data_IF_031234499183
#
_entry.id   IF_031234499183
#
_cell.length_a   1.000
_cell.length_b   1.000
_cell.length_c   1.000
_cell.angle_alpha   90.00
_cell.angle_beta   90.00
_cell.angle_gamma   90.00
#
_symmetry.space_group_name_H-M   'P 1'
#
loop_
_entity.id
_entity.type
_entity.pdbx_description
1 polymer ?
#
# COMPACT_ATOMS: atom_id res chain seq x y z
N UNK A 1 -4.59 17.29 -9.66
CA UNK A 1 -4.24 16.43 -8.82
C UNK A 1 -3.98 15.06 -9.30
N UNK A 2 -2.53 14.94 -9.56
CA UNK A 2 -1.97 13.54 -9.92
C UNK A 2 -1.81 12.73 -8.95
N UNK A 3 -1.88 11.21 -9.43
CA UNK A 3 -2.37 10.21 -8.16
C UNK A 3 -1.69 8.93 -9.09
N UNK A 4 -1.84 7.78 -8.70
CA UNK A 4 -1.38 6.92 -9.14
C UNK A 4 -1.90 5.60 -9.67
N UNK A 5 -1.54 4.81 -10.67
CA UNK A 5 -2.44 3.32 -10.96
C UNK A 5 -2.79 2.58 -9.59
N UNK A 6 -3.69 1.84 -9.75
CA UNK A 6 -4.20 1.00 -8.59
C UNK A 6 -3.83 1.55 -7.28
N UNK A 7 -3.99 2.65 -6.86
CA UNK A 7 -3.68 3.86 -5.64
C UNK A 7 -5.52 3.50 -5.42
N UNK A 8 -5.45 3.47 -3.50
CA UNK A 8 -6.60 3.29 -3.23
C UNK A 8 -6.83 4.34 -1.99
N UNK A 9 -7.83 5.49 -2.33
CA UNK A 9 -7.80 6.67 -1.98
C UNK A 9 -8.89 6.64 -0.81
N UNK A 10 -10.05 5.53 -0.58
CA UNK A 10 -11.39 5.43 -0.29
C UNK A 10 -12.43 5.35 -1.08
N UNK A 11 -13.71 5.01 -0.90
CA UNK A 11 -14.82 5.05 -1.86
C UNK A 11 -15.95 6.07 -2.01
N UNK A 12 -15.83 6.98 -1.24
CA UNK A 12 -16.24 8.53 -2.14
C UNK A 12 -16.23 9.03 -3.83
N UNK A 13 -16.79 9.56 -3.74
CA UNK A 13 -16.51 10.19 -5.22
C UNK A 13 -14.49 10.20 -5.59
N UNK A 14 -14.77 11.57 -4.71
CA UNK A 14 -13.25 11.97 -4.88
C UNK A 14 -12.29 10.92 -3.90
N UNK A 15 -12.08 10.31 -2.68
CA UNK A 15 -11.17 9.17 -3.01
C UNK A 15 -11.67 8.40 -4.13
N UNK A 16 -12.74 7.78 -4.38
CA UNK A 16 -12.15 6.72 -5.46
C UNK A 16 -11.84 7.40 -6.87
N UNK A 17 -11.86 8.49 -7.20
CA UNK A 17 -11.63 9.32 -7.88
C UNK A 17 -10.18 9.44 -7.96
N UNK A 18 -9.04 10.01 -7.12
CA UNK A 18 -7.88 9.97 -6.31
C UNK A 18 -7.59 8.42 -6.79
N UNK A 19 -8.05 7.23 -6.30
CA UNK A 19 -7.73 5.64 -6.78
C UNK A 19 -7.91 5.45 -7.96
N UNK A 20 -6.63 4.75 -8.29
CA UNK A 20 -5.81 4.51 -9.88
C UNK A 20 -6.88 3.20 -10.32
N UNK A 21 -7.66 3.04 -9.45
CA UNK A 21 -8.24 1.45 -9.51
C UNK A 21 -9.55 1.12 -10.64
N UNK A 22 -9.25 0.55 -11.73
CA UNK A 22 -9.95 0.82 -12.82
C UNK A 22 -12.06 0.43 -12.86
N UNK A 23 -11.67 -1.02 -11.96
CA UNK A 23 -12.77 -1.70 -11.33
C UNK A 23 -13.97 -0.62 -10.56
N UNK A 24 -12.94 0.29 -9.80
CA UNK A 24 -14.03 1.52 -9.18
C UNK A 24 -14.43 2.51 -9.97
N UNK A 25 -13.37 2.77 -11.29
CA UNK A 25 -13.66 4.34 -11.99
C UNK A 25 -15.31 3.32 -13.05
N UNK A 26 -15.09 2.20 -13.34
CA UNK A 26 -16.25 1.91 -14.12
C UNK A 26 -17.59 1.87 -13.72
N UNK A 27 -17.55 2.37 -12.48
CA UNK A 27 -19.01 2.71 -11.91
C UNK A 27 -19.50 4.26 -12.22
N UNK A 28 -19.26 4.58 -13.33
CA UNK A 28 -20.26 5.47 -13.85
C UNK A 28 -19.68 7.30 -13.26
N UNK A 29 -19.28 7.91 -13.78
CA UNK A 29 -19.46 9.25 -13.29
C UNK A 29 -17.66 9.35 -12.75
N UNK A 30 -16.87 8.72 -12.68
CA UNK A 30 -15.54 8.58 -12.27
C UNK A 30 -14.58 8.43 -13.67
N UNK A 31 -13.30 8.78 -13.31
CA UNK A 31 -13.09 9.67 -12.33
C UNK A 31 -13.50 10.92 -12.78
N UNK A 32 -13.86 12.15 -11.68
CA UNK A 32 -13.88 13.38 -11.71
C UNK A 32 -12.84 13.89 -12.34
N UNK A 33 -13.56 15.49 -12.93
CA UNK A 33 -12.32 15.93 -13.85
C UNK A 33 -11.20 16.73 -12.90
N UNK A 34 -10.00 16.71 -13.51
CA UNK A 34 -8.75 17.29 -12.91
C UNK A 34 -8.13 16.55 -12.05
N UNK A 35 -8.61 15.38 -12.07
CA UNK A 35 -7.61 13.97 -11.86
C UNK A 35 -6.85 12.71 -12.71
N UNK A 36 -5.52 13.20 -12.80
CA UNK A 36 -5.10 12.23 -13.43
C UNK A 36 -3.81 10.68 -13.18
N UNK A 37 -3.44 10.45 -13.77
CA UNK A 37 -2.67 8.75 -13.30
C UNK A 37 -1.09 9.00 -13.46
N UNK A 38 -0.13 8.55 -13.10
CA UNK A 38 0.74 7.65 -13.62
C UNK A 38 1.04 6.51 -12.87
N UNK A 39 2.45 5.43 -13.69
CA UNK A 39 2.62 4.50 -12.98
C UNK A 39 2.69 3.91 -11.15
N UNK A 40 2.36 2.93 -11.46
CA UNK A 40 2.54 1.84 -10.18
C UNK A 40 4.02 1.53 -10.24
N UNK A 41 4.56 1.79 -8.55
CA UNK A 41 6.31 1.47 -8.64
C UNK A 41 6.41 -0.54 -8.47
N UNK A 42 5.57 -0.60 -9.63
CA UNK A 42 5.32 -2.73 -9.72
C UNK A 42 6.50 -2.77 -10.16
N UNK A 43 8.43 -2.95 -9.98
CA UNK A 43 9.10 -3.38 -10.62
C UNK A 43 8.86 -4.94 -10.94
N UNK A 44 8.90 -5.65 -10.48
CA UNK A 44 8.04 -7.23 -10.75
C UNK A 44 7.73 -7.36 -12.43
N UNK A 45 6.46 -6.80 -12.00
CA UNK A 45 5.60 -7.23 -13.21
C UNK A 45 5.72 -5.90 -14.58
N UNK A 46 6.44 -4.74 -14.25
CA UNK A 46 6.67 -3.74 -15.04
C UNK A 46 7.97 -3.19 -15.28
N UNK A 47 9.24 -3.61 -14.37
CA UNK A 47 10.26 -2.96 -14.86
C UNK A 47 11.60 -4.05 -16.25
N UNK A 48 10.61 -4.85 -16.74
CA UNK A 48 11.48 -5.57 -17.51
C UNK A 48 12.54 -5.98 -17.59
N UNK A 49 13.45 -5.10 -18.28
CA UNK A 49 14.99 -5.78 -18.06
C UNK A 49 15.86 -4.46 -16.80
N UNK A 50 15.22 -3.92 -16.60
CA UNK A 50 15.48 -2.49 -15.73
C UNK A 50 15.66 -3.24 -14.41
N UNK A 51 16.88 -2.59 -13.85
CA UNK A 51 17.12 -2.68 -12.31
C UNK A 51 15.84 -2.17 -11.30
N UNK A 52 15.64 -2.66 -10.10
CA UNK A 52 14.94 -1.74 -9.44
C UNK A 52 14.58 -0.85 -9.01
N UNK A 53 16.58 0.27 -9.05
CA UNK A 53 16.63 1.38 -9.16
C UNK A 53 16.71 1.98 -10.09
N UNK A 54 16.84 1.64 -11.62
CA UNK A 54 16.81 2.57 -12.39
C UNK A 54 15.02 2.30 -12.44
N UNK A 55 14.32 1.36 -12.65
CA UNK A 55 12.60 1.37 -12.47
C UNK A 55 12.08 2.49 -12.00
N UNK A 56 12.69 2.58 -10.24
CA UNK A 56 12.04 3.71 -9.41
C UNK A 56 12.64 5.09 -9.82
N UNK A 57 13.58 4.95 -10.70
CA UNK A 57 14.10 6.72 -11.15
C UNK A 57 12.62 7.15 -12.25
N UNK A 58 12.80 5.82 -13.01
CA UNK A 58 12.12 5.49 -14.75
C UNK A 58 10.21 5.85 -13.77
N UNK A 59 9.72 5.77 -12.85
CA UNK A 59 8.84 5.87 -12.30
C UNK A 59 8.59 7.24 -11.93
N UNK A 60 9.21 7.36 -11.02
CA UNK A 60 9.30 9.05 -10.38
C UNK A 60 9.38 10.21 -11.23
N UNK A 61 9.99 10.01 -12.73
CA UNK A 61 10.30 10.92 -13.77
C UNK A 61 8.50 10.91 -14.27
N UNK A 62 8.43 9.98 -14.77
CA UNK A 62 6.57 10.27 -15.02
C UNK A 62 5.81 11.30 -14.42
N UNK A 63 5.87 11.51 -12.73
CA UNK A 63 5.67 12.77 -12.18
C UNK A 63 5.95 14.06 -12.84
N UNK A 64 6.92 14.59 -13.36
CA UNK A 64 8.01 15.50 -13.71
C UNK A 64 7.22 16.03 -15.16
N UNK A 65 7.05 14.62 -15.79
CA UNK A 65 6.75 14.45 -17.55
C UNK A 65 5.02 14.77 -17.24
N UNK A 66 4.40 14.31 -16.38
CA UNK A 66 2.64 14.54 -16.06
C UNK A 66 2.60 16.45 -15.58
N UNK A 67 3.55 16.86 -15.05
CA UNK A 67 3.68 17.99 -14.71
C UNK A 67 3.46 19.08 -15.78
N UNK A 68 5.05 18.65 -16.62
CA UNK A 68 5.01 19.39 -17.34
C UNK A 68 3.99 19.32 -19.37
N UNK A 69 3.22 18.04 -19.07
CA UNK A 69 1.98 17.93 -19.72
C UNK A 69 0.84 18.56 -19.45
N UNK A 70 0.47 19.06 -18.16
CA UNK A 70 -0.83 19.49 -17.74
C UNK A 70 -0.43 21.02 -17.65
N UNK A 71 1.02 21.66 -17.68
CA UNK A 71 1.40 22.54 -17.39
C UNK A 71 1.61 23.14 -15.73
N UNK A 72 2.65 23.53 -15.33
CA UNK A 72 2.92 23.53 -13.79
C UNK A 72 2.17 24.23 -13.20
N UNK A 73 1.85 25.01 -13.56
CA UNK A 73 0.43 26.43 -12.94
C UNK A 73 -1.03 25.43 -12.31
N UNK A 74 -0.82 24.47 -13.42
CA UNK A 74 -2.44 23.79 -13.16
C UNK A 74 -1.95 22.03 -11.95
N UNK A 75 -1.33 22.06 -11.79
CA UNK A 75 -0.35 20.84 -10.94
C UNK A 75 -0.73 21.51 -9.30
N UNK A 76 -1.33 21.26 -8.55
CA UNK A 76 -1.49 21.58 -7.44
C UNK A 76 -1.03 20.14 -6.70
N UNK A 77 -1.30 19.17 -6.36
CA UNK A 77 -0.41 18.17 -5.46
C UNK A 77 -0.19 16.91 -6.43
N UNK A 78 0.62 15.91 -6.04
CA UNK A 78 0.26 14.92 -5.93
C UNK A 78 0.01 14.00 -4.66
N UNK A 79 -0.69 12.96 -4.76
CA UNK A 79 -0.90 11.79 -3.68
C UNK A 79 -0.80 10.35 -4.00
N UNK A 80 -0.18 10.08 -2.94
CA UNK A 80 0.21 8.55 -3.10
C UNK A 80 0.53 7.52 -1.53
N UNK A 81 0.59 6.57 -1.40
CA UNK A 81 0.81 5.89 -0.34
C UNK A 81 2.02 5.05 -0.47
N UNK A 82 2.64 5.16 0.70
CA UNK A 82 4.45 4.89 1.13
C UNK A 82 4.24 3.46 0.19
N UNK A 83 3.80 2.76 0.58
CA UNK A 83 3.68 0.94 0.07
C UNK A 83 2.27 1.59 -0.49
N UNK A 84 1.40 0.73 -1.69
CA UNK A 84 0.43 0.64 -1.91
C UNK A 84 -0.28 -0.43 -1.49
N UNK A 85 -1.21 -0.21 -0.59
CA UNK A 85 -1.43 -1.31 0.19
C UNK A 85 -2.57 -2.16 -0.69
N UNK A 86 -3.72 -1.92 -1.10
CA UNK A 86 -4.84 -2.25 -1.64
C UNK A 86 -4.88 -2.59 -2.84
N UNK A 87 -3.54 -1.73 -3.68
CA UNK A 87 -3.38 -2.53 -4.97
C UNK A 87 -2.76 -3.88 -5.11
N UNK A 88 -1.83 -4.00 -4.13
CA UNK A 88 -1.35 -5.59 -3.90
C UNK A 88 -0.03 -5.93 -3.25
N UNK A 89 0.04 -4.63 -2.23
CA UNK A 89 0.95 -4.23 -1.30
C UNK A 89 2.26 -4.39 -2.20
N UNK A 90 2.30 -3.10 -3.26
CA UNK A 90 3.30 -2.94 -3.83
C UNK A 90 4.53 -2.09 -3.25
N UNK A 91 5.45 -2.49 -3.16
CA UNK A 91 6.81 -1.72 -2.50
C UNK A 91 7.66 -1.14 -3.46
N UNK A 92 7.77 0.32 -3.33
CA UNK A 92 8.66 0.73 -4.62
C UNK A 92 9.79 0.65 -4.57
N UNK A 93 10.70 0.72 -5.02
CA UNK A 93 12.58 0.87 -5.29
C UNK A 93 12.63 1.80 -4.55
N UNK A 94 13.92 1.58 -3.83
CA UNK A 94 14.75 2.81 -2.83
C UNK A 94 14.62 3.79 -3.19
N UNK A 95 15.17 3.87 -5.03
CA UNK A 95 14.91 5.22 -5.43
C UNK A 95 13.64 6.05 -5.99
N UNK A 96 12.85 5.55 -5.82
CA UNK A 96 11.50 6.12 -6.35
C UNK A 96 11.07 7.22 -5.38
N UNK A 97 10.60 7.28 -3.94
CA UNK A 97 10.53 8.37 -2.83
C UNK A 97 11.27 9.52 -2.87
N UNK A 98 12.89 9.12 -2.77
CA UNK A 98 13.55 10.46 -2.80
C UNK A 98 13.51 11.27 -4.21
N UNK A 99 13.12 10.77 -5.67
CA UNK A 99 12.92 11.45 -6.36
C UNK A 99 11.68 11.96 -6.96
N UNK A 100 10.53 11.14 -6.03
CA UNK A 100 9.17 11.81 -5.95
C UNK A 100 9.35 13.41 -4.92
N UNK A 101 10.09 13.13 -3.90
CA UNK A 101 10.01 14.58 -2.85
C UNK A 101 10.69 15.40 -3.74
N UNK A 102 12.40 15.18 -4.64
CA UNK A 102 13.06 15.99 -5.27
C UNK A 102 11.95 16.66 -6.37
N UNK A 103 11.32 15.97 -7.18
CA UNK A 103 9.89 16.32 -8.28
C UNK A 103 9.15 17.76 -7.56
N UNK A 104 8.58 17.16 -5.97
CA UNK A 104 7.56 17.62 -5.85
C UNK A 104 8.25 19.32 -5.13
N UNK A 105 9.42 19.20 -4.41
CA UNK A 105 10.17 20.35 -3.60
C UNK A 105 10.37 21.40 -4.98
N UNK A 106 10.60 20.86 -6.13
CA UNK A 106 11.24 21.56 -7.28
C UNK A 106 10.09 22.27 -7.86
N UNK A 107 8.91 21.75 -8.08
CA UNK A 107 7.90 22.17 -8.63
C UNK A 107 6.64 23.27 -7.77
N UNK A 108 7.35 23.15 -6.43
CA UNK A 108 6.48 23.41 -5.49
C UNK A 108 5.00 22.95 -5.46
N UNK A 109 4.68 22.02 -5.56
CA UNK A 109 4.01 21.16 -5.66
C UNK A 109 3.67 20.08 -3.98
N UNK A 110 2.02 20.48 -3.91
CA UNK A 110 1.93 19.52 -2.60
C UNK A 110 1.86 18.03 -2.62
N UNK A 111 2.53 17.46 -1.60
CA UNK A 111 2.72 16.23 -1.23
C UNK A 111 1.75 15.55 -0.71
N UNK A 112 1.41 15.06 -0.78
CA UNK A 112 -0.13 14.35 0.35
C UNK A 112 0.06 12.60 0.24
N UNK A 113 0.75 12.20 1.46
CA UNK A 113 1.11 10.55 2.02
C UNK A 113 -0.36 10.15 2.70
N UNK A 114 -0.69 9.17 1.72
CA UNK A 114 -1.61 8.47 2.30
C UNK A 114 -1.89 7.33 3.25
N UNK A 115 -1.81 7.81 4.30
CA UNK A 115 -0.85 6.25 5.64
C UNK A 115 -1.91 5.89 6.48
N UNK A 116 -3.41 5.69 5.76
CA UNK A 116 -4.42 5.25 6.06
C UNK A 116 -3.88 3.25 6.70
N UNK A 117 -2.89 3.06 5.69
CA UNK A 117 -2.75 1.73 5.87
C UNK A 117 -0.74 1.49 6.37
N UNK A 118 0.13 2.44 6.10
CA UNK A 118 1.60 2.27 5.98
C UNK A 118 1.68 3.04 7.69
N UNK A 119 0.74 3.39 8.38
CA UNK A 119 1.26 4.69 9.61
C UNK A 119 0.68 3.49 11.10
N UNK A 120 0.84 3.69 11.93
CA UNK A 120 0.43 3.97 13.41
C UNK A 120 1.21 2.36 13.86
N UNK A 121 2.85 2.08 12.84
CA UNK A 121 3.38 1.09 13.40
C UNK A 121 3.84 -0.18 12.38
N UNK A 122 3.02 0.24 11.34
CA UNK A 122 2.68 -1.00 9.89
C UNK A 122 4.39 -1.51 9.56
N UNK A 123 5.10 -0.53 9.13
CA UNK A 123 6.72 -0.22 8.59
C UNK A 123 7.14 -0.70 9.41
N UNK A 124 7.25 -0.77 10.94
CA UNK A 124 8.09 -0.26 11.90
C UNK A 124 8.68 0.57 12.06
N UNK A 125 7.34 1.64 11.81
CA UNK A 125 7.74 3.30 12.32
C UNK A 125 6.05 3.62 12.62
N UNK A 126 6.50 4.65 13.19
CA UNK A 126 4.95 5.72 13.23
C UNK A 126 4.48 5.24 11.97
N UNK A 127 4.80 6.04 11.24
CA UNK A 127 4.62 6.42 9.35
C UNK A 127 5.50 5.80 8.58
N UNK A 128 4.53 5.22 7.41
CA UNK A 128 5.32 5.08 6.52
C UNK A 128 6.26 6.43 5.58
N UNK A 129 5.74 7.14 5.71
CA UNK A 129 6.88 8.29 5.14
C UNK A 129 7.91 8.53 6.50
N UNK A 130 8.46 8.12 7.73
CA UNK A 130 9.18 7.61 8.54
C UNK A 130 10.19 6.64 7.63
N UNK A 131 9.61 5.67 7.23
CA UNK A 131 10.37 5.06 6.50
C UNK A 131 11.49 5.01 5.43
N UNK A 132 10.52 6.00 4.86
CA UNK A 132 11.20 6.30 3.25
C UNK A 132 11.84 7.66 3.39
N UNK A 133 11.74 8.60 4.52
CA UNK A 133 12.20 9.81 4.55
C UNK A 133 11.58 10.92 4.36
N UNK A 134 9.97 10.85 3.74
CA UNK A 134 9.29 11.44 2.91
C UNK A 134 8.90 12.51 3.75
N UNK A 135 8.70 13.71 3.29
CA UNK A 135 8.49 14.94 4.31
C UNK A 135 6.79 15.42 3.54
N UNK A 136 5.51 14.94 3.71
CA UNK A 136 4.71 15.45 3.35
C UNK A 136 3.89 16.62 3.87
N UNK A 137 3.18 17.68 2.82
CA UNK A 137 2.32 18.95 3.61
C UNK A 137 1.17 18.69 3.73
N UNK A 138 0.92 16.89 3.62
CA UNK A 138 -0.59 16.50 4.03
C UNK A 138 -0.52 15.14 4.44
N UNK A 139 -1.11 14.20 5.47
CA UNK A 139 -1.03 12.88 5.30
C UNK A 139 -2.66 13.07 6.28
N UNK A 140 -2.73 11.79 5.47
CA UNK A 140 -4.49 11.10 5.54
C UNK A 140 -4.12 9.92 6.75
N UNK A 141 -4.67 9.74 7.59
CA UNK A 141 -4.81 8.92 8.87
C UNK A 141 -5.85 8.22 9.06
N UNK A 142 -6.22 6.64 9.49
CA UNK A 142 -7.36 5.87 9.24
C UNK A 142 -7.00 4.69 10.04
N UNK A 143 -7.86 3.59 10.05
CA UNK A 143 -7.42 2.09 10.32
C UNK A 143 -6.23 1.82 11.79
N UNK A 144 -5.40 1.54 11.77
CA UNK A 144 -4.02 1.74 12.70
C UNK A 144 -4.66 3.20 13.89
N UNK A 145 -4.59 4.09 13.48
CA UNK A 145 -5.70 5.16 14.63
C UNK A 145 -6.91 4.66 15.47
N UNK A 146 -7.28 3.81 15.28
CA UNK A 146 -8.01 2.76 16.55
C UNK A 146 -7.93 1.69 16.22
N UNK A 147 -6.94 0.90 15.64
CA UNK A 147 -6.90 -0.51 15.51
C UNK A 147 -8.15 -0.82 14.76
N UNK A 148 -9.36 -0.37 14.42
CA UNK A 148 -10.36 -1.07 14.23
C UNK A 148 -11.55 -0.89 14.74
N UNK A 149 -11.33 -0.53 16.20
CA UNK A 149 -12.32 -0.42 17.52
C UNK A 149 -13.52 0.79 17.25
N UNK A 150 -13.20 1.89 16.78
CA UNK A 150 -14.33 3.08 16.37
C UNK A 150 -13.65 3.37 15.22
N UNK A 151 -14.83 3.69 14.04
CA UNK A 151 -14.50 4.45 12.98
C UNK A 151 -13.97 5.70 12.90
N UNK A 152 -12.88 6.24 12.50
CA UNK A 152 -12.15 7.13 12.76
C UNK A 152 -11.25 7.23 12.21
N UNK A 153 -11.24 8.45 11.18
CA UNK A 153 -10.09 9.15 10.44
C UNK A 153 -9.59 10.48 10.21
N UNK A 154 -8.70 11.05 9.96
CA UNK A 154 -8.49 12.21 9.70
C UNK A 154 -7.18 12.78 8.54
N UNK A 155 -7.14 13.77 8.41
CA UNK A 155 -5.77 14.38 7.82
C UNK A 155 -5.22 15.56 8.55
N UNK A 156 -3.74 15.34 8.67
CA UNK A 156 -2.57 16.14 9.25
C UNK A 156 -2.19 16.86 8.22
N UNK A 157 -2.11 18.49 8.29
CA UNK A 157 -1.57 19.30 7.43
C UNK A 157 0.03 19.66 8.26
N UNK A 158 1.15 20.13 7.24
CA UNK A 158 2.31 21.04 7.55
C UNK A 158 1.34 22.98 7.97
N UNK A 159 2.67 23.27 9.00
CA UNK A 159 2.41 25.02 9.21
C UNK A 159 2.44 25.78 8.21
N UNK A 160 2.75 25.33 7.11
CA UNK A 160 3.01 25.72 5.93
C UNK A 160 1.12 25.94 5.28
N UNK A 161 0.83 24.91 5.22
CA UNK A 161 -0.99 24.49 4.64
C UNK A 161 -1.71 25.09 5.22
N UNK A 162 -1.59 24.78 7.14
CA UNK A 162 -2.53 25.55 8.05
C UNK A 162 -2.50 26.93 7.81
N UNK A 163 -1.05 27.48 7.80
CA UNK A 163 -1.02 29.19 7.91
C UNK A 163 -1.86 29.59 6.52
N UNK A 164 -2.17 29.12 5.72
CA UNK A 164 -2.68 29.52 4.03
C UNK A 164 -4.66 29.22 4.52
N UNK A 165 -4.59 28.14 5.11
CA UNK A 165 -5.94 27.94 5.40
C UNK A 165 -6.27 28.71 6.51
N UNK A 166 -5.74 29.26 7.68
CA UNK A 166 -6.19 30.16 8.23
C UNK A 166 -6.38 31.45 8.16
N UNK A 167 -5.12 31.88 6.78
CA UNK A 167 -5.25 33.62 6.80
C UNK A 167 -6.64 34.00 5.48
N UNK A 168 -7.17 32.96 4.90
CA UNK A 168 -8.27 32.62 4.18
C UNK A 168 -9.53 32.83 4.57
N UNK A 169 -9.66 32.64 5.89
CA UNK A 169 -10.83 32.83 7.02
C UNK A 169 -11.53 31.12 7.33
N UNK A 170 -12.62 31.12 7.78
CA UNK A 170 -13.17 29.89 7.97
C UNK A 170 -13.11 28.50 6.73
N UNK A 171 -12.61 27.52 7.60
CA UNK A 171 -12.83 26.03 6.33
C UNK A 171 -13.92 25.59 6.27
N UNK A 172 -14.68 26.18 5.09
CA UNK A 172 -16.38 25.82 4.78
C UNK A 172 -16.13 24.42 4.76
N UNK A 173 -15.64 22.90 5.22
CA UNK A 173 -16.08 21.53 5.43
C UNK A 173 -15.65 21.29 6.64
N UNK A 174 -17.01 19.86 6.63
CA UNK A 174 -17.00 19.15 7.90
C UNK A 174 -18.02 18.06 7.83
N UNK A 175 -18.36 17.12 8.40
CA UNK A 175 -19.09 16.32 8.39
C UNK A 175 -19.63 16.28 9.92
N UNK A 176 -20.90 15.91 10.31
CA UNK A 176 -21.77 16.18 11.47
C UNK A 176 -21.06 15.34 12.50
N UNK A 177 -20.50 14.11 12.20
CA UNK A 177 -19.97 13.15 13.39
C UNK A 177 -18.38 13.51 12.95
N UNK A 178 -18.14 14.59 12.50
CA UNK A 178 -15.97 15.06 12.89
C UNK A 178 -15.98 15.17 14.14
N UNK A 179 -14.42 14.85 14.54
CA UNK A 179 -14.62 14.87 16.28
C UNK A 179 -15.62 14.36 16.92
N UNK A 180 -16.35 12.87 16.92
CA UNK A 180 -16.65 12.48 17.66
C UNK A 180 -16.38 12.28 18.99
N UNK A 181 -16.62 11.74 20.01
CA UNK A 181 -15.85 12.24 21.36
C UNK A 181 -15.99 10.62 21.57
N UNK A 182 -16.56 9.78 21.40
CA UNK A 182 -16.10 8.03 21.12
C UNK A 182 -15.29 7.87 20.32
N UNK A 183 -14.99 7.87 19.02
CA UNK A 183 -14.28 8.03 18.25
C UNK A 183 -12.74 8.40 18.55
N UNK A 184 -12.74 9.86 18.92
CA UNK A 184 -11.41 10.36 19.89
C UNK A 184 -10.89 9.70 20.69
N UNK A 185 -11.87 9.42 22.02
CA UNK A 185 -11.33 8.69 22.61
C UNK A 185 -10.58 7.37 22.94
N UNK A 186 -11.40 6.25 21.76
CA UNK A 186 -10.64 5.10 21.16
C UNK A 186 -9.63 5.40 20.79
N UNK A 187 -9.08 6.54 19.55
CA UNK A 187 -7.60 6.83 18.90
C UNK A 187 -6.99 7.00 19.96
N UNK A 188 -7.05 8.14 20.95
CA UNK A 188 -5.96 8.40 21.87
C UNK A 188 -5.44 7.08 23.06
N UNK A 189 -6.84 6.45 23.53
CA UNK A 189 -6.63 4.92 24.38
C UNK A 189 -5.39 4.13 23.15
N UNK A 190 -6.19 3.98 21.83
CA UNK A 190 -5.04 3.33 21.10
C UNK A 190 -3.68 3.42 21.22
N UNK A 191 -3.31 5.11 21.12
CA UNK A 191 -2.20 5.30 20.55
C UNK A 191 -1.27 5.84 22.23
N UNK A 192 -2.18 5.57 22.58
CA UNK A 192 -1.51 5.56 24.42
C UNK A 192 -0.64 3.98 24.69
N UNK A 193 -1.47 3.06 24.43
CA UNK A 193 -1.00 1.56 24.44
C UNK A 193 0.13 1.19 23.95
N UNK A 194 0.22 1.95 22.28
CA UNK A 194 1.02 1.71 21.79
C UNK A 194 2.57 2.10 21.96
N UNK A 195 1.99 3.27 22.24
CA UNK A 195 3.35 4.43 23.14
C UNK A 195 3.80 3.37 24.13
N UNK A 196 2.90 3.50 25.22
CA UNK A 196 3.23 3.09 26.40
C UNK A 196 4.09 1.60 26.64
N UNK A 197 3.29 0.82 25.60
CA UNK A 197 4.02 -0.74 25.37
C UNK A 197 4.87 -0.80 24.51
N UNK A 198 5.46 0.14 23.94
CA UNK A 198 6.60 0.15 22.61
C UNK A 198 6.23 -1.22 21.97
N UNK A 199 4.99 -0.96 21.47
CA UNK A 199 4.66 -1.89 20.56
C UNK A 199 5.07 -1.40 18.98
N UNK A 200 5.75 -0.73 18.74
CA UNK A 200 6.22 -0.51 17.01
C UNK A 200 7.71 -1.23 17.54
N UNK A 201 8.89 -0.80 18.23
CA UNK A 201 9.94 -0.90 18.28
C UNK A 201 10.24 -2.19 19.06
N UNK A 202 9.55 -2.77 19.68
CA UNK A 202 9.02 -4.56 20.20
C UNK A 202 9.18 -5.10 18.69
N UNK A 203 8.33 -4.98 18.00
CA UNK A 203 7.85 -5.31 16.53
C UNK A 203 8.97 -5.26 15.69
N UNK A 204 9.60 -4.25 15.36
CA UNK A 204 10.58 -4.18 14.46
C UNK A 204 11.84 -4.48 14.83
N UNK A 205 11.98 -4.52 15.95
CA UNK A 205 13.38 -5.24 16.89
C UNK A 205 13.43 -6.85 16.67
N UNK A 206 11.66 -7.43 16.37
CA UNK A 206 12.15 -8.89 16.93
C UNK A 206 11.44 -9.50 15.92
N UNK A 207 9.66 -9.19 16.16
CA UNK A 207 8.78 -10.30 15.31
C UNK A 207 8.76 -9.46 13.37
N UNK A 208 8.94 -8.51 13.61
CA UNK A 208 9.24 -8.06 11.86
C UNK A 208 10.32 -8.69 11.38
N UNK A 209 11.23 -8.60 11.25
CA UNK A 209 12.64 -9.12 10.95
C UNK A 209 12.29 -11.28 11.12
N UNK A 210 12.02 -11.57 11.89
CA UNK A 210 11.51 -12.83 11.75
C UNK A 210 10.65 -13.66 10.90
N UNK A 211 9.31 -12.27 10.84
CA UNK A 211 8.20 -12.94 9.72
C UNK A 211 8.91 -12.65 8.20
N UNK A 212 9.90 -11.29 8.33
CA UNK A 212 10.22 -11.18 6.70
C UNK A 212 11.35 -12.31 6.26
N UNK A 213 12.06 -12.86 6.91
CA UNK A 213 13.02 -13.79 7.22
C UNK A 213 12.17 -15.25 6.21
N UNK A 214 11.37 -15.36 7.09
CA UNK A 214 9.99 -16.66 6.97
C UNK A 214 9.56 -16.35 5.48
N UNK A 215 9.06 -15.36 5.79
CA UNK A 215 8.52 -14.55 4.25
C UNK A 215 9.30 -14.65 2.92
N UNK A 216 10.77 -14.44 3.04
CA UNK A 216 11.66 -14.65 1.71
C UNK A 216 11.60 -15.86 1.52
N UNK A 217 11.70 -16.94 2.75
CA UNK A 217 12.02 -18.30 2.18
C UNK A 217 10.76 -18.82 1.42
N UNK A 218 9.39 -17.95 1.48
CA UNK A 218 8.59 -18.65 0.50
C UNK A 218 8.81 -18.28 -0.91
N UNK A 219 9.57 -17.66 -1.55
CA UNK A 219 10.51 -17.20 -2.91
C UNK A 219 10.92 -18.79 -2.74
N UNK A 220 11.42 -19.70 -2.14
CA UNK A 220 11.73 -21.24 -3.21
C UNK A 220 10.50 -21.49 -3.78
N UNK A 221 9.21 -21.84 -3.18
CA UNK A 221 8.10 -22.22 -3.69
C UNK A 221 8.19 -22.09 -5.07
N UNK A 222 7.94 -23.13 -6.46
CA UNK A 222 7.86 -22.99 -7.23
C UNK A 222 7.09 -21.89 -8.26
N UNK A 223 5.93 -22.12 -7.28
CA UNK A 223 4.72 -20.77 -7.58
C UNK A 223 5.11 -19.45 -7.84
N UNK A 224 6.26 -19.39 -6.73
CA UNK A 224 6.74 -17.41 -6.31
C UNK A 224 7.86 -17.10 -6.95
N UNK A 225 7.41 -16.25 -7.93
CA UNK A 225 8.55 -15.46 -8.60
C UNK A 225 8.95 -14.05 -7.98
N UNK A 226 8.27 -13.50 -6.81
CA UNK A 226 8.49 -12.45 -5.85
C UNK A 226 7.78 -12.54 -4.60
N UNK A 227 8.13 -12.31 -3.08
CA UNK A 227 8.55 -12.68 -1.92
C UNK A 227 8.66 -11.03 -1.71
N UNK A 228 7.88 -10.32 -1.10
CA UNK A 228 8.25 -8.85 -0.63
C UNK A 228 7.73 -8.49 0.50
N UNK A 229 8.09 -8.14 1.53
CA UNK A 229 8.19 -7.37 2.85
C UNK A 229 8.31 -6.37 3.17
N UNK A 230 7.42 -5.29 3.93
CA UNK A 230 7.74 -4.22 4.40
C UNK A 230 6.88 -4.21 5.96
N UNK A 231 7.68 -4.46 7.32
CA UNK A 231 7.38 -4.16 8.42
C UNK A 231 6.44 -5.59 8.55
N UNK A 232 4.80 -5.44 8.77
CA UNK A 232 3.65 -6.36 8.28
C UNK A 232 2.90 -5.99 7.18
N UNK A 233 3.41 -5.37 6.04
CA UNK A 233 3.23 -6.02 4.63
C UNK A 233 3.80 -6.56 4.05
N UNK A 234 2.86 -7.66 3.54
CA UNK A 234 3.75 -8.65 2.46
C UNK A 234 2.93 -8.63 1.93
N UNK A 235 3.86 -9.69 0.10
CA UNK A 235 3.24 -9.90 -0.53
C UNK A 235 3.90 -10.86 -1.44
N UNK A 236 3.36 -11.75 -1.77
CA UNK A 236 3.56 -12.93 -3.30
C UNK A 236 2.99 -13.03 -4.34
N UNK A 237 4.08 -12.42 -5.02
CA UNK A 237 3.32 -12.45 -6.82
C UNK A 237 3.73 -13.76 -7.14
N UNK A 238 2.83 -14.20 -7.55
CA UNK A 238 2.55 -16.08 -8.77
C UNK A 238 3.09 -15.71 -9.85
N UNK A 239 3.82 -16.75 -10.45
CA UNK A 239 3.94 -16.70 -11.85
C UNK A 239 4.36 -17.90 -12.12
N UNK A 240 3.83 -18.39 -13.45
CA UNK A 240 4.05 -19.97 -14.10
C UNK A 240 5.72 -19.94 -14.20
N UNK A 241 6.35 -19.27 -14.58
CA UNK A 241 7.91 -18.93 -14.84
C UNK A 241 8.80 -17.98 -14.23
N UNK A 242 9.63 -18.45 -12.95
CA UNK A 242 10.22 -17.30 -12.60
C UNK A 242 11.23 -16.69 -13.30
N UNK A 243 11.94 -17.24 -14.45
CA UNK A 243 12.91 -16.71 -15.11
C UNK A 243 12.46 -15.52 -15.74
N UNK A 244 11.29 -15.85 -16.52
CA UNK A 244 10.73 -14.24 -17.80
C UNK A 244 9.81 -13.49 -16.85
N UNK A 245 9.64 -14.02 -15.45
CA UNK A 245 8.00 -13.27 -14.88
C UNK A 245 6.85 -13.56 -15.53
N UNK A 246 6.52 -14.65 -16.25
CA UNK A 246 5.64 -14.90 -16.78
C UNK A 246 4.48 -14.59 -16.23
N UNK A 247 3.42 -14.26 -16.89
CA UNK A 247 1.96 -14.40 -16.36
C UNK A 247 0.98 -15.57 -16.71
N UNK A 248 -0.12 -16.01 -16.28
CA UNK A 248 -0.76 -17.18 -16.23
C UNK A 248 -1.22 -16.90 -17.66
N UNK A 249 -1.68 -17.88 -18.62
CA UNK A 249 -2.45 -17.72 -19.61
C UNK A 249 -3.55 -18.02 -19.69
N UNK A 250 -4.08 -17.67 -17.97
CA UNK A 250 -5.77 -17.24 -17.68
C UNK A 250 -6.11 -15.98 -17.55
N UNK A 251 -7.50 -15.18 -17.08
CA UNK A 251 -7.76 -14.03 -16.66
C UNK A 251 -7.21 -14.31 -15.31
N UNK A 252 -6.35 -12.25 -15.25
CA UNK A 252 -5.82 -12.02 -14.23
C UNK A 252 -6.71 -12.14 -12.70
N UNK A 253 -6.08 -12.57 -11.81
CA UNK A 253 -6.87 -12.92 -11.04
C UNK A 253 -7.44 -14.36 -10.93
N UNK A 254 -7.27 -15.48 -11.88
CA UNK A 254 -8.20 -16.71 -11.71
C UNK A 254 -6.79 -17.82 -10.84
N UNK A 255 -5.52 -17.54 -10.82
CA UNK A 255 -4.51 -17.96 -9.98
C UNK A 255 -4.71 -17.72 -8.45
N UNK A 256 -4.61 -16.03 -8.41
CA UNK A 256 -5.32 -15.74 -7.07
C UNK A 256 -6.28 -15.83 -6.48
N UNK A 257 -7.24 -16.25 -7.10
CA UNK A 257 -8.72 -16.59 -6.68
C UNK A 257 -8.59 -18.19 -6.49
N UNK A 258 -7.64 -18.93 -6.91
CA UNK A 258 -7.36 -20.09 -6.20
C UNK A 258 -6.82 -20.77 -4.94
N UNK A 259 -6.06 -19.46 -4.74
CA UNK A 259 -4.48 -19.43 -4.14
C UNK A 259 -5.90 -19.20 -2.86
N UNK A 260 -6.28 -18.00 -3.09
CA UNK A 260 -7.02 -17.62 -1.80
C UNK A 260 -8.08 -18.52 -1.30
N UNK A 261 -8.83 -19.48 -1.97
CA UNK A 261 -9.69 -20.74 -1.78
C UNK A 261 -8.51 -21.83 -1.01
N UNK A 262 -7.75 -21.79 -1.14
CA UNK A 262 -7.21 -22.96 -0.63
C UNK A 262 -6.61 -22.10 1.00
N UNK A 263 -6.22 -20.92 1.06
CA UNK A 263 -6.10 -20.00 2.11
C UNK A 263 -6.87 -20.39 3.21
N UNK A 264 -7.55 -19.84 2.65
CA UNK A 264 -9.16 -19.60 3.25
C UNK A 264 -9.91 -21.15 3.73
N UNK A 265 -9.51 -21.80 3.37
CA UNK A 265 -9.96 -23.69 3.85
C UNK A 265 -9.10 -24.18 4.61
N UNK A 266 -7.76 -23.60 4.34
CA UNK A 266 -6.49 -24.00 5.78
C UNK A 266 -6.68 -23.12 6.78
N UNK A 267 -7.49 -22.41 6.83
CA UNK A 267 -7.83 -21.55 7.94
C UNK A 267 -7.04 -19.95 7.83
N UNK A 268 -6.33 -19.50 7.05
CA UNK A 268 -5.13 -18.32 7.10
C UNK A 268 -5.95 -17.45 5.83
N UNK A 269 -6.00 -16.58 6.65
CA UNK A 269 -6.91 -15.37 5.83
C UNK A 269 -5.76 -14.46 5.40
N UNK A 270 -5.62 -14.78 3.91
CA UNK A 270 -5.07 -14.32 2.79
C UNK A 270 -5.69 -13.56 1.70
N UNK A 271 -5.13 -12.37 1.08
CA UNK A 271 -6.49 -11.49 0.16
C UNK A 271 -5.75 -11.71 -1.25
N UNK A 272 -6.13 -11.68 -1.95
CA UNK A 272 -5.49 -11.76 -3.54
C UNK A 272 -5.52 -10.53 -4.01
N UNK A 273 -5.33 -10.17 -5.32
CA UNK A 273 -4.77 -9.06 -5.69
C UNK A 273 -4.55 -9.28 -7.44
N UNK A 274 -5.08 -9.49 -8.15
CA UNK A 274 -4.66 -10.55 -9.06
C UNK A 274 -4.07 -11.67 -8.99
N UNK A 275 -3.39 -11.98 -9.32
CA UNK A 275 -2.76 -13.49 -9.33
C UNK A 275 -1.18 -12.76 -7.87
N UNK A 276 -1.50 -11.78 -7.08
CA UNK A 276 -0.69 -11.51 -6.13
C UNK A 276 -0.92 -12.20 -4.55
N UNK A 277 -0.90 -12.75 -3.64
CA UNK A 277 -1.29 -12.79 -2.27
C UNK A 277 -0.78 -12.07 -1.38
N UNK A 278 -1.45 -11.28 -0.73
CA UNK A 278 -1.16 -10.29 0.65
C UNK A 278 -1.72 -10.76 1.97
N UNK A 279 -0.49 -10.28 2.51
CA UNK A 279 -0.87 -10.33 3.93
C UNK A 279 -0.61 -8.84 5.17
N UNK A 280 -1.24 -8.86 6.04
CA UNK A 280 -0.65 -7.68 7.09
C UNK A 280 -1.61 -8.18 8.49
N UNK A 281 -0.31 -8.72 9.27
CA UNK A 281 -0.85 -9.13 10.37
C UNK A 281 -1.10 -8.18 11.17
N UNK A 282 -1.58 -8.52 12.87
CA UNK A 282 -1.75 -7.74 13.57
C UNK A 282 0.11 -7.38 14.23
N UNK A 283 0.31 -6.02 14.59
CA UNK A 283 1.57 -5.64 15.49
C UNK A 283 1.34 -6.42 16.72
N UNK A 284 0.93 -7.39 17.05
CA UNK A 284 0.85 -7.80 18.00
C UNK A 284 1.31 -9.51 17.95
N UNK A 285 1.53 -9.74 16.66
CA UNK A 285 1.78 -11.02 16.47
C UNK A 285 2.87 -11.98 17.35
N UNK A 286 2.35 -12.90 17.60
CA UNK A 286 3.82 -13.78 18.43
C UNK A 286 4.58 -14.53 17.16
N UNK A 287 5.63 -15.19 17.44
CA UNK A 287 6.70 -16.17 16.51
C UNK A 287 5.71 -17.38 16.65
N UNK A 288 5.01 -17.75 17.63
CA UNK A 288 4.64 -19.44 17.20
C UNK A 288 3.33 -19.19 16.22
N UNK A 289 2.81 -17.54 16.14
CA UNK A 289 1.40 -17.83 15.31
C UNK A 289 2.40 -17.02 13.88
N UNK A 290 3.14 -16.81 13.61
CA UNK A 290 4.18 -16.11 12.43
C UNK A 290 4.39 -17.96 12.22
N UNK A 291 4.96 -18.85 12.56
CA UNK A 291 5.17 -20.33 12.09
C UNK A 291 4.19 -20.85 11.49
N UNK A 292 2.90 -20.54 12.55
CA UNK A 292 1.73 -21.17 11.86
C UNK A 292 0.91 -20.48 10.51
N UNK A 293 1.55 -19.31 10.53
CA UNK A 293 0.87 -18.03 9.24
C UNK A 293 1.98 -18.86 7.99
N UNK A 294 2.94 -19.28 8.96
CA UNK A 294 3.91 -19.64 7.21
C UNK A 294 3.82 -20.83 6.83
N UNK A 295 3.30 -21.63 7.80
CA UNK A 295 3.31 -23.32 7.47
C UNK A 295 1.65 -23.27 6.96
N UNK A 296 0.79 -22.49 7.55
CA UNK A 296 -0.59 -22.60 6.40
C UNK A 296 0.04 -22.00 4.86
N UNK A 297 0.45 -20.94 4.92
CA UNK A 297 0.63 -20.34 3.44
C UNK A 297 1.44 -21.27 2.76
N UNK A 298 2.48 -22.23 2.93
CA UNK A 298 3.56 -22.91 2.47
C UNK A 298 2.72 -23.87 1.95
N UNK A 299 1.35 -24.51 3.08
CA UNK A 299 0.66 -25.39 2.24
C UNK A 299 -0.43 -24.80 1.07
N UNK A 300 -0.92 -23.70 1.33
CA UNK A 300 -2.13 -23.41 0.91
C UNK A 300 -0.99 -23.37 -1.11
N UNK A 301 0.03 -22.68 -1.00
CA UNK A 301 0.91 -22.34 -2.13
C UNK A 301 0.80 -24.21 -2.87
N UNK A 302 1.09 -25.05 -2.02
CA UNK A 302 1.20 -26.35 -2.55
C UNK A 302 -0.25 -26.97 -3.32
N UNK A 303 -0.66 -26.82 -2.38
CA UNK A 303 -2.44 -27.40 -2.37
C UNK A 303 -2.11 -26.18 -4.28
N UNK A 304 -2.39 -25.15 -4.16
CA UNK A 304 -2.42 -24.06 -5.41
C UNK A 304 -2.12 -24.74 -6.51
N UNK A 305 -0.46 -25.36 -6.24
CA UNK A 305 -0.08 -25.48 -7.58
C UNK A 305 -0.46 -26.70 -8.46
N UNK A 306 -0.91 -27.97 -6.92
CA UNK A 306 -1.58 -28.98 -7.60
C UNK A 306 -2.84 -28.84 -8.55
N UNK A 307 -3.83 -27.73 -8.25
CA UNK A 307 -5.08 -27.34 -8.90
C UNK A 307 -4.75 -26.73 -10.21
N UNK A 308 -3.68 -25.89 -9.93
CA UNK A 308 -3.30 -25.27 -11.58
C UNK A 308 -2.77 -26.13 -12.22
N UNK A 309 -1.84 -26.92 -12.27
CA UNK A 309 -1.69 -27.84 -12.34
C UNK A 309 -1.99 -28.92 -13.67
N UNK A 310 -3.57 -29.09 -12.71
CA UNK A 310 -4.12 -30.26 -13.37
C UNK A 310 -5.47 -29.32 -14.28
N UNK A 311 -5.44 -27.95 -13.50
CA UNK A 311 -6.33 -27.45 -14.89
C UNK A 311 -5.57 -27.08 -15.96
N UNK A 312 -4.02 -27.41 -16.02
CA UNK A 312 -3.27 -26.86 -17.13
C UNK A 312 -2.70 -25.44 -17.28
N UNK A 313 -3.08 -24.95 -16.09
CA UNK A 313 -2.51 -23.43 -15.62
C UNK A 313 -1.25 -23.25 -15.88
N UNK A 314 -0.30 -23.87 -14.99
CA UNK A 314 1.01 -24.54 -14.89
C UNK A 314 1.73 -25.08 -15.50
N UNK A 315 2.82 -24.53 -16.79
CA UNK A 315 3.64 -25.97 -17.40
C UNK A 315 4.87 -25.76 -17.11
#
# INVERSE_FOLDING_TARGET
>A
IISRINGYHGSTMGGASLGGMKGMHAQGGLPIANITYIGQPDWYNEGGDLSPQEFGLLRAKELEEKIHELGEENVAAFIAEPVQGAGGVIVPPESYWPEIQRICDEYDILLIADEVICGFGRTGHWFGTDYYGIRPHIMTIAKGLSSGYAPIGGSMVCDEVASVINSAGDFAHGYTYGGHPVGAAVALENLRIIQEENLIEKAASDTMPYLAEKWHDLSNHPLIGEANMVGFMGSLVMTPDKSSRAKFAADVGTVGLIARGHSFGNGLIMRHVGDRMIISPPITISRSEIDTLINLASKSLDETLADIKDQGLYK
#
